data_IF_230632575346
#
_entry.id   IF_230632575346
#
_cell.length_a   1.000
_cell.length_b   1.000
_cell.length_c   1.000
_cell.angle_alpha   90.00
_cell.angle_beta   90.00
_cell.angle_gamma   90.00
#
_symmetry.space_group_name_H-M   'P 1'
#
loop_
_entity.id
_entity.type
_entity.pdbx_description
1 polymer ?
#
# COMPACT_ATOMS: atom_id res chain seq x y z
N UNK A 1 -70.65 -2.33 19.85
CA UNK A 1 -69.53 -1.70 20.44
C UNK A 1 -68.19 -2.20 19.23
N UNK A 2 -67.43 -0.43 19.52
CA UNK A 2 -66.73 -0.06 18.94
C UNK A 2 -65.46 -0.21 18.41
N UNK A 3 -64.68 -1.23 18.30
CA UNK A 3 -63.00 -1.29 18.82
C UNK A 3 -62.41 -0.44 17.98
N UNK A 4 -62.00 1.00 17.98
CA UNK A 4 -61.70 1.97 17.68
C UNK A 4 -60.30 2.29 18.23
N UNK A 5 -60.23 1.94 19.55
CA UNK A 5 -59.15 2.18 20.44
C UNK A 5 -57.98 0.93 20.13
N UNK A 6 -58.52 -0.43 19.47
CA UNK A 6 -57.65 -1.56 19.22
C UNK A 6 -57.09 -1.46 18.28
N UNK A 7 -57.82 -0.54 17.21
CA UNK A 7 -57.36 -0.74 15.78
C UNK A 7 -56.28 0.16 15.96
N UNK A 8 -56.38 1.70 16.01
CA UNK A 8 -55.16 2.08 16.46
C UNK A 8 -53.81 2.35 17.14
N UNK A 9 -53.68 1.68 18.67
CA UNK A 9 -53.10 0.44 19.28
C UNK A 9 -52.07 -0.04 18.29
N UNK A 10 -52.85 -1.14 17.68
CA UNK A 10 -52.34 -2.15 16.40
C UNK A 10 -51.75 -1.72 15.37
N UNK A 11 -52.11 -0.43 14.69
CA UNK A 11 -51.94 0.23 14.19
C UNK A 11 -50.25 1.06 14.25
N UNK A 12 -50.49 1.52 15.35
CA UNK A 12 -49.35 2.15 15.48
C UNK A 12 -47.87 1.35 16.27
N UNK A 13 -48.31 0.03 16.49
CA UNK A 13 -47.57 -1.05 17.07
C UNK A 13 -46.93 -1.62 15.66
N UNK A 14 -47.78 -1.84 14.54
CA UNK A 14 -47.01 -2.05 13.83
C UNK A 14 -46.40 -1.01 12.50
N UNK A 15 -46.56 0.14 12.75
CA UNK A 15 -45.42 1.01 12.05
C UNK A 15 -44.32 1.21 13.09
N UNK A 16 -44.42 1.72 14.74
CA UNK A 16 -42.79 0.79 14.83
C UNK A 16 -42.41 0.05 14.60
N UNK A 17 -43.27 -1.02 14.63
CA UNK A 17 -42.61 -2.81 13.85
C UNK A 17 -41.61 -2.39 12.52
N UNK A 18 -42.13 -1.55 11.68
CA UNK A 18 -41.94 -1.52 10.45
C UNK A 18 -40.52 -0.55 10.78
N UNK A 19 -40.10 0.87 11.47
CA UNK A 19 -39.33 1.89 11.20
C UNK A 19 -38.35 1.34 12.15
N UNK A 20 -38.64 0.27 13.25
CA UNK A 20 -37.56 -0.23 13.70
C UNK A 20 -36.55 -1.29 12.52
N UNK A 21 -36.98 -2.07 11.51
CA UNK A 21 -36.55 -3.26 10.74
C UNK A 21 -36.11 -2.37 9.99
N UNK A 22 -36.72 -1.43 9.28
CA UNK A 22 -36.78 -0.09 8.34
C UNK A 22 -35.17 0.31 8.82
N UNK A 23 -35.19 1.00 9.80
CA UNK A 23 -33.77 1.28 10.58
C UNK A 23 -32.67 0.46 10.50
N UNK A 24 -32.90 -0.57 11.03
CA UNK A 24 -31.75 -1.80 11.23
C UNK A 24 -31.56 -2.24 9.54
N UNK A 25 -32.51 -2.06 8.18
CA UNK A 25 -31.52 -2.65 7.25
C UNK A 25 -31.06 -1.51 6.85
N UNK A 26 -31.27 -0.23 6.95
CA UNK A 26 -30.64 1.01 6.67
C UNK A 26 -29.50 0.87 7.27
N UNK A 27 -29.19 1.08 8.44
CA UNK A 27 -28.15 0.42 8.89
C UNK A 27 -27.12 -0.52 8.89
N UNK A 28 -27.55 -1.52 9.10
CA UNK A 28 -26.67 -2.42 7.97
C UNK A 28 -26.11 -2.64 6.33
N UNK A 29 -27.05 -1.99 5.60
CA UNK A 29 -26.97 -1.32 3.80
C UNK A 29 -25.54 -0.12 4.05
N UNK A 30 -25.68 0.62 5.08
CA UNK A 30 -24.92 1.62 5.23
C UNK A 30 -23.44 1.04 5.47
N UNK A 31 -23.51 0.41 6.65
CA UNK A 31 -21.96 -0.16 7.25
C UNK A 31 -21.84 -1.24 6.25
N UNK A 32 -22.55 -1.82 5.15
CA UNK A 32 -21.97 -2.63 4.04
C UNK A 32 -21.08 -1.66 2.82
N UNK A 33 -21.80 -0.81 2.65
CA UNK A 33 -21.38 0.15 1.74
C UNK A 33 -19.82 1.40 2.49
N UNK A 34 -20.05 1.44 3.94
CA UNK A 34 -19.04 1.95 4.12
C UNK A 34 -17.73 1.12 4.37
N UNK A 35 -17.66 0.17 4.17
CA UNK A 35 -16.44 -1.12 4.11
C UNK A 35 -15.68 -0.49 2.86
N UNK A 36 -15.00 0.10 2.83
CA UNK A 36 -13.89 0.88 2.15
C UNK A 36 -13.10 -0.46 1.59
N UNK A 37 -12.63 -0.44 0.37
CA UNK A 37 -11.82 -1.47 -0.27
C UNK A 37 -10.39 -1.32 0.08
N UNK A 38 -10.44 -1.41 1.72
CA UNK A 38 -9.08 -1.40 1.99
C UNK A 38 -7.92 -1.93 1.42
N UNK A 39 -6.87 -1.85 1.08
CA UNK A 39 -6.10 -2.99 0.43
C UNK A 39 -5.14 -3.09 1.82
N UNK A 40 -5.53 -4.75 1.89
CA UNK A 40 -4.59 -5.45 2.97
C UNK A 40 -3.01 -4.92 3.00
N UNK A 41 -2.59 -4.72 4.30
CA UNK A 41 -1.41 -4.61 4.47
C UNK A 41 -0.10 -5.53 4.03
N UNK A 42 -0.54 -6.69 4.00
CA UNK A 42 0.44 -7.61 3.66
C UNK A 42 0.79 -7.27 1.74
N UNK A 43 -0.90 -7.23 1.23
CA UNK A 43 -0.68 -7.02 -0.31
C UNK A 43 0.07 -5.56 -0.63
N UNK A 44 -0.81 -4.51 0.07
CA UNK A 44 -0.12 -3.30 -0.30
C UNK A 44 1.63 -3.34 -0.05
N UNK A 45 2.17 -3.98 0.82
CA UNK A 45 3.84 -4.00 1.01
C UNK A 45 4.08 -5.30 0.04
N UNK A 46 3.30 -6.59 -0.14
CA UNK A 46 3.76 -7.09 -2.01
C UNK A 46 3.85 -6.34 -2.90
N UNK A 47 2.69 -5.37 -2.94
CA UNK A 47 2.86 -4.85 -4.76
C UNK A 47 4.17 -3.66 -3.99
N UNK A 48 4.72 -3.12 -2.85
CA UNK A 48 5.87 -2.15 -2.79
C UNK A 48 6.78 -2.88 -3.79
N UNK A 49 6.79 -4.09 -2.53
CA UNK A 49 8.02 -4.96 -2.94
C UNK A 49 8.32 -5.29 -3.92
N UNK A 50 7.47 -5.88 -4.90
CA UNK A 50 7.30 -5.89 -6.41
C UNK A 50 8.03 -4.96 -7.26
N UNK A 51 7.51 -4.19 -7.10
CA UNK A 51 8.20 -2.74 -7.66
C UNK A 51 9.74 -2.04 -7.46
N UNK A 52 10.15 -2.63 -6.26
CA UNK A 52 10.99 -2.62 -5.77
C UNK A 52 12.23 -3.25 -6.42
N UNK A 53 11.81 -4.66 -6.11
CA UNK A 53 12.64 -5.56 -7.19
C UNK A 53 12.81 -5.25 -8.73
N UNK A 54 11.54 -4.92 -9.20
CA UNK A 54 11.57 -4.61 -10.59
C UNK A 54 12.48 -4.06 -10.91
N UNK A 55 12.38 -2.92 -9.92
CA UNK A 55 13.50 -1.54 -10.44
C UNK A 55 14.97 -2.00 -10.08
N UNK A 56 15.48 -2.64 -8.81
CA UNK A 56 17.08 -3.26 -9.12
C UNK A 56 17.09 -4.51 -9.60
N UNK A 57 15.90 -4.90 -10.67
CA UNK A 57 16.44 -5.83 -11.29
C UNK A 57 17.06 -5.35 -12.81
N UNK A 58 15.97 -4.15 -13.17
CA UNK A 58 15.60 -3.69 -14.41
C UNK A 58 17.33 -2.58 -14.57
N UNK A 59 17.99 -2.05 -12.94
CA UNK A 59 18.52 -1.07 -12.82
C UNK A 59 20.30 -1.99 -13.24
N UNK A 60 20.03 -2.75 -12.52
CA UNK A 60 21.21 -3.93 -12.22
C UNK A 60 21.21 -4.79 -14.30
N UNK A 61 20.35 -4.63 -14.89
CA UNK A 61 20.38 -5.73 -16.00
C UNK A 61 20.66 -4.73 -17.44
N UNK A 62 19.87 -3.54 -17.39
CA UNK A 62 19.64 -2.95 -18.44
C UNK A 62 20.54 -1.53 -18.12
N UNK A 63 21.30 -1.05 -17.12
CA UNK A 63 21.66 -0.32 -16.69
C UNK A 63 23.21 -0.76 -16.24
N UNK A 64 23.56 -1.36 -15.66
CA UNK A 64 24.85 -1.73 -15.01
C UNK A 64 25.93 -2.51 -15.74
N UNK A 65 24.71 -3.78 -16.77
CA UNK A 65 25.44 -5.18 -17.28
C UNK A 65 25.78 -4.33 -18.85
N UNK A 66 24.91 -3.57 -18.89
CA UNK A 66 24.77 -2.97 -20.49
C UNK A 66 26.40 -2.13 -20.37
N UNK A 67 26.66 -1.01 -19.15
CA UNK A 67 27.72 -0.03 -19.37
C UNK A 67 28.82 -0.88 -19.08
N UNK A 68 28.54 -1.83 -18.22
CA UNK A 68 29.94 -2.99 -18.11
C UNK A 68 30.51 -3.42 -19.56
N UNK A 69 29.35 -3.89 -20.02
CA UNK A 69 29.67 -4.58 -21.29
C UNK A 69 30.17 -3.75 -22.41
N UNK A 70 29.70 -2.64 -22.59
CA UNK A 70 30.42 -1.77 -23.48
C UNK A 70 31.52 -0.71 -23.01
N UNK A 71 31.83 -1.49 -22.00
CA UNK A 71 32.84 -0.60 -21.66
C UNK A 71 33.48 0.74 -21.14
N UNK A 72 31.87 1.59 -21.03
CA UNK A 72 31.55 3.25 -20.83
C UNK A 72 31.58 3.28 -19.79
N UNK A 73 31.12 2.58 -18.42
CA UNK A 73 30.96 2.60 -17.18
C UNK A 73 31.16 1.08 -16.48
N UNK A 74 31.62 1.41 -15.29
CA UNK A 74 31.63 0.08 -14.19
C UNK A 74 30.69 0.65 -13.08
N UNK A 75 30.27 -0.53 -11.86
CA UNK A 75 29.69 -0.32 -10.74
C UNK A 75 30.89 0.08 -9.78
N UNK A 76 31.11 1.04 -8.77
CA UNK A 76 31.89 1.39 -8.26
C UNK A 76 31.49 1.78 -7.00
N UNK A 77 32.11 1.84 -6.22
CA UNK A 77 31.67 2.24 -4.61
C UNK A 77 31.76 3.57 -4.45
N UNK A 78 32.44 4.38 -4.54
CA UNK A 78 32.76 6.07 -4.81
C UNK A 78 32.36 6.81 -6.12
N UNK A 79 30.94 6.41 -6.69
CA UNK A 79 30.32 6.44 -7.72
C UNK A 79 30.19 7.68 -8.09
N UNK A 80 30.13 8.74 -6.89
CA UNK A 80 30.08 10.19 -6.63
C UNK A 80 30.81 10.90 -6.97
N UNK A 81 32.08 10.69 -6.74
CA UNK A 81 33.60 10.93 -7.31
C UNK A 81 34.19 10.19 -8.30
N UNK A 82 34.02 9.68 -8.76
CA UNK A 82 34.48 8.67 -9.65
C UNK A 82 33.66 8.44 -11.14
N UNK A 83 33.97 8.34 -12.04
CA UNK A 83 33.67 8.04 -13.56
C UNK A 83 33.31 6.63 -13.25
N UNK A 84 31.57 6.48 -12.82
CA UNK A 84 30.70 5.02 -12.89
C UNK A 84 29.46 5.66 -12.06
N UNK A 85 28.71 3.66 -12.20
CA UNK A 85 27.40 4.07 -11.58
C UNK A 85 27.23 3.73 -10.37
N UNK A 86 26.59 3.86 -9.48
CA UNK A 86 26.21 2.86 -8.07
C UNK A 86 26.17 2.06 -8.49
N UNK A 87 26.84 0.93 -7.21
CA UNK A 87 25.67 -0.30 -7.13
C UNK A 87 24.91 -0.64 -7.01
N UNK A 88 24.33 -1.79 -7.47
CA UNK A 88 22.62 -2.12 -7.07
C UNK A 88 22.33 -2.06 -5.63
N UNK A 89 23.55 -2.36 -4.65
CA UNK A 89 23.39 -2.07 -3.36
C UNK A 89 22.99 -0.54 -3.01
N UNK A 90 23.99 0.01 -3.28
CA UNK A 90 23.76 1.59 -3.00
C UNK A 90 22.33 2.59 -3.81
N UNK A 91 22.44 1.95 -5.01
CA UNK A 91 21.34 2.48 -5.74
C UNK A 91 20.38 2.58 -4.66
N UNK A 92 19.63 1.22 -4.23
CA UNK A 92 18.23 0.63 -3.27
C UNK A 92 18.23 1.68 -1.82
N UNK A 93 19.65 1.78 -1.69
CA UNK A 93 20.01 2.60 -0.56
C UNK A 93 19.65 4.21 -0.24
N UNK A 94 20.03 4.63 -1.39
CA UNK A 94 20.03 6.01 -2.42
C UNK A 94 18.40 6.26 -2.21
N UNK A 95 17.73 5.52 -3.24
CA UNK A 95 16.15 5.54 -3.10
C UNK A 95 15.32 5.42 -2.43
N UNK A 96 15.47 4.30 -1.21
CA UNK A 96 15.24 4.93 0.38
C UNK A 96 15.37 5.99 1.03
N UNK A 97 16.40 6.33 0.75
CA UNK A 97 16.70 7.83 1.67
C UNK A 97 16.00 8.58 0.73
N UNK A 98 15.82 8.71 -0.57
CA UNK A 98 15.31 9.65 -1.71
C UNK A 98 13.58 9.66 -0.89
N UNK A 99 13.16 8.61 -0.52
CA UNK A 99 11.92 7.96 0.07
C UNK A 99 11.32 8.88 0.99
N UNK A 100 12.21 8.81 1.73
CA UNK A 100 12.34 8.72 3.89
C UNK A 100 11.79 10.33 3.68
N UNK A 101 13.00 11.22 2.46
CA UNK A 101 12.81 12.34 2.65
C UNK A 101 11.61 13.38 2.28
N UNK A 102 10.38 12.21 1.55
CA UNK A 102 9.08 12.71 1.35
C UNK A 102 7.76 13.28 2.49
N UNK A 103 8.60 12.08 3.69
CA UNK A 103 7.79 12.96 5.08
C UNK A 103 6.49 11.53 5.04
N UNK A 104 6.41 10.63 3.81
CA UNK A 104 5.61 9.52 4.00
C UNK A 104 4.70 9.22 4.88
N UNK A 105 5.31 8.69 6.05
CA UNK A 105 5.43 7.72 6.95
C UNK A 105 6.06 6.34 6.68
N UNK A 106 6.42 6.70 5.34
CA UNK A 106 7.37 5.25 5.01
C UNK A 106 8.59 5.23 4.67
N UNK A 107 8.92 4.46 4.77
CA UNK A 107 10.92 4.11 4.57
C UNK A 107 11.08 2.50 4.01
N UNK A 108 12.00 2.43 3.08
CA UNK A 108 12.64 1.07 2.94
C UNK A 108 14.13 1.20 3.17
N UNK A 109 14.74 -0.16 3.41
CA UNK A 109 16.33 -0.07 3.08
C UNK A 109 16.34 -1.50 2.97
N UNK A 110 17.73 -2.08 2.69
CA UNK A 110 18.12 -3.33 2.28
C UNK A 110 18.25 -3.72 3.53
N UNK A 111 18.09 -5.23 3.46
CA UNK A 111 17.78 -6.17 4.96
C UNK A 111 18.59 -7.60 4.44
N UNK A 112 19.57 -8.34 5.76
CA UNK A 112 20.09 -9.01 4.89
C UNK A 112 20.38 -9.79 6.48
N UNK A 113 20.56 -11.10 6.64
CA UNK A 113 21.30 -11.89 7.43
C UNK A 113 22.51 -11.25 8.00
N UNK A 114 23.44 -10.87 7.12
CA UNK A 114 24.69 -10.89 7.40
C UNK A 114 25.27 -9.20 6.64
N UNK A 115 26.28 -8.75 7.54
CA UNK A 115 26.63 -7.03 7.03
C UNK A 115 26.98 -7.28 5.56
N UNK A 116 26.34 -6.42 4.79
CA UNK A 116 26.76 -5.87 3.40
C UNK A 116 26.96 -4.58 3.90
N UNK A 117 28.65 -5.00 3.21
CA UNK A 117 29.52 -3.29 3.36
C UNK A 117 29.05 -2.98 1.77
N UNK A 118 29.12 -1.13 1.77
CA UNK A 118 28.39 -0.79 0.56
C UNK A 118 29.29 0.59 0.78
#
# INVERSE_FOLDING_TARGET
MTNKPLLWVLGGGAFAFVAVVAYWIFALTLANHMKSDLLPPDKAASYIHAVIEANRTNYTENVVDKLHKTGLAEAVEHWRDEKGVPLPAQFLLESGRLVAQKDLKFTFRLASMTPIYV
#
